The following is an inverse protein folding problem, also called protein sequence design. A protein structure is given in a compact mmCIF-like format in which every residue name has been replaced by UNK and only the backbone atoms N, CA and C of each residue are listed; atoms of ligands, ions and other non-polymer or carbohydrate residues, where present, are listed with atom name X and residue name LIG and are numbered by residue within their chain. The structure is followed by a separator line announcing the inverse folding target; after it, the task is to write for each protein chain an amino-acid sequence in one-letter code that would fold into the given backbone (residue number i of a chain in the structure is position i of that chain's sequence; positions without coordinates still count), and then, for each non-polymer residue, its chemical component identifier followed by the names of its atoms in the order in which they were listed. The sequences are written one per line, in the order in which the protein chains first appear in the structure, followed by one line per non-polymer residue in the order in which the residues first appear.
data_IF_752499276398
#
_entry.id   IF_752499276398
#
_cell.length_a   1.000
_cell.length_b   1.000
_cell.length_c   1.000
_cell.angle_alpha   90.00
_cell.angle_beta   90.00
_cell.angle_gamma   90.00
#
_symmetry.space_group_name_H-M   'P 1'
#
loop_
_entity.id
_entity.type
_entity.pdbx_description
1 polymer ?
#
# COMPACT_ATOMS: atom_id res chain seq x y z
N UNK A 1 46.75 7.69 32.92
CA UNK A 1 47.35 7.33 31.16
C UNK A 1 45.64 5.93 31.06
N UNK A 2 45.77 5.25 31.92
CA UNK A 2 44.58 4.62 31.65
C UNK A 2 43.35 4.59 31.78
N UNK A 3 43.19 5.70 32.80
CA UNK A 3 41.53 6.46 32.35
C UNK A 3 41.54 7.33 31.62
N UNK A 4 42.25 8.10 30.97
CA UNK A 4 42.40 8.22 29.59
C UNK A 4 41.90 7.50 28.54
N UNK A 5 42.48 6.34 28.69
CA UNK A 5 42.04 5.29 27.14
C UNK A 5 40.73 5.05 27.40
N UNK A 6 40.29 4.67 28.76
CA UNK A 6 38.76 3.98 28.88
C UNK A 6 38.13 5.16 28.74
N UNK A 7 38.10 6.87 29.34
CA UNK A 7 37.11 7.98 28.85
C UNK A 7 36.99 8.30 26.51
N UNK A 8 38.15 7.65 26.14
CA UNK A 8 37.96 7.53 24.89
C UNK A 8 37.24 6.64 23.97
N UNK A 9 37.37 5.03 24.83
CA UNK A 9 36.79 4.05 24.54
C UNK A 9 35.27 4.31 24.31
N UNK A 10 34.68 4.54 26.00
CA UNK A 10 33.40 5.08 26.24
C UNK A 10 32.73 6.02 25.29
N UNK A 11 33.67 7.13 24.69
CA UNK A 11 33.19 8.36 23.86
C UNK A 11 32.53 7.57 22.73
N UNK A 12 33.67 6.90 22.18
CA UNK A 12 33.56 6.11 20.42
C UNK A 12 32.48 4.69 20.34
N UNK A 13 32.00 4.31 21.65
CA UNK A 13 31.03 3.66 21.91
C UNK A 13 29.68 3.80 21.77
N UNK A 14 29.82 5.34 22.61
CA UNK A 14 28.28 6.28 22.49
C UNK A 14 28.10 6.80 20.92
N UNK A 15 29.04 7.03 20.48
CA UNK A 15 29.35 8.15 19.00
C UNK A 15 28.32 6.68 18.18
N UNK A 16 29.10 5.60 17.92
CA UNK A 16 28.41 4.25 17.05
C UNK A 16 27.11 4.15 17.85
N UNK A 17 26.45 3.92 18.19
CA UNK A 17 25.30 3.83 19.01
C UNK A 17 24.01 5.15 18.29
N UNK A 18 24.99 6.26 18.33
CA UNK A 18 23.87 7.21 17.65
C UNK A 18 23.83 6.93 16.35
N UNK A 19 24.94 6.75 15.68
CA UNK A 19 24.78 6.39 14.31
C UNK A 19 24.26 5.56 13.57
N UNK A 20 23.84 4.51 14.48
CA UNK A 20 22.96 3.67 13.90
C UNK A 20 21.54 3.58 13.34
N UNK A 21 21.15 3.80 12.22
CA UNK A 21 20.13 4.15 11.26
C UNK A 21 19.07 3.46 11.61
N UNK A 22 17.68 4.31 12.24
CA UNK A 22 16.59 3.44 12.90
C UNK A 22 16.04 3.95 10.86
N UNK A 23 15.77 2.74 10.88
CA UNK A 23 14.90 3.22 9.56
C UNK A 23 13.53 2.93 10.03
N UNK A 24 13.40 4.73 9.90
CA UNK A 24 11.70 4.93 10.01
C UNK A 24 10.92 4.69 8.85
N UNK A 25 10.46 3.79 8.68
CA UNK A 25 9.34 3.79 7.42
C UNK A 25 8.42 4.68 7.57
N UNK A 26 8.47 5.95 6.43
CA UNK A 26 7.53 6.73 6.26
C UNK A 26 5.91 6.13 6.64
N UNK A 27 5.52 6.26 7.42
CA UNK A 27 3.87 5.90 7.62
C UNK A 27 2.71 7.16 6.68
N UNK A 28 3.42 7.99 5.97
CA UNK A 28 2.48 8.59 4.80
C UNK A 28 3.10 8.51 3.55
N UNK A 29 3.66 7.14 3.25
CA UNK A 29 3.40 7.32 1.93
C UNK A 29 2.19 6.72 1.26
N UNK A 30 2.17 7.61 -0.01
CA UNK A 30 0.57 7.86 -0.58
C UNK A 30 0.86 6.71 -1.40
N UNK A 31 -0.03 5.68 -1.58
CA UNK A 31 0.06 4.46 -2.25
C UNK A 31 -0.29 5.04 -4.08
N UNK A 32 0.09 4.47 -5.20
CA UNK A 32 0.22 5.20 -6.39
C UNK A 32 -0.50 3.67 -7.57
N UNK A 33 -1.09 4.08 -7.75
CA UNK A 33 -2.01 3.16 -9.24
C UNK A 33 -1.60 3.43 -10.28
N UNK A 34 -1.26 2.69 -10.91
CA UNK A 34 -0.21 2.81 -12.36
C UNK A 34 -1.36 2.25 -13.72
N UNK A 35 -1.96 0.88 -13.29
CA UNK A 35 -2.90 0.55 -14.23
C UNK A 35 -4.12 -0.73 -13.28
N UNK A 36 -4.51 -0.91 -15.04
CA UNK A 36 -5.94 -1.72 -14.35
C UNK A 36 -5.88 -2.82 -15.53
N UNK A 37 -6.24 -4.03 -15.24
CA UNK A 37 -6.33 -5.09 -16.24
C UNK A 37 -7.29 -5.33 -16.13
N UNK A 38 -8.90 -5.05 -17.21
CA UNK A 38 -10.23 -5.64 -16.64
C UNK A 38 -10.35 -6.56 -17.23
N UNK A 39 -10.97 -7.70 -16.81
CA UNK A 39 -11.23 -8.73 -17.38
C UNK A 39 -12.40 -9.02 -18.68
N UNK A 40 -13.04 -9.48 -19.61
CA UNK A 40 -13.80 -9.15 -20.70
C UNK A 40 -16.07 -9.91 -19.37
N UNK A 41 -15.17 -10.81 -18.79
CA UNK A 41 -16.04 -11.10 -18.68
C UNK A 41 -16.17 -10.78 -16.60
N UNK A 42 -17.90 -11.07 -15.84
CA UNK A 42 -18.12 -10.87 -14.45
C UNK A 42 -17.47 -11.92 -13.86
N UNK A 43 -16.80 -11.90 -12.55
CA UNK A 43 -16.06 -12.78 -12.26
C UNK A 43 -14.49 -12.75 -12.34
N UNK A 44 -14.37 -12.16 -13.62
CA UNK A 44 -12.78 -12.37 -13.77
C UNK A 44 -11.71 -11.91 -12.99
N UNK A 45 -10.70 -11.75 -13.75
CA UNK A 45 -9.29 -11.73 -12.64
C UNK A 45 -9.42 -10.11 -13.00
N UNK A 46 -9.33 -9.02 -11.87
CA UNK A 46 -8.75 -7.64 -12.29
C UNK A 46 -7.84 -7.35 -11.63
N UNK A 47 -6.61 -6.84 -11.93
CA UNK A 47 -5.31 -6.52 -11.94
C UNK A 47 -4.59 -5.29 -11.53
N UNK A 48 -4.62 -4.72 -10.58
CA UNK A 48 -3.80 -3.57 -10.24
C UNK A 48 -2.74 -3.55 -10.21
N UNK A 49 -1.71 -2.53 -11.02
CA UNK A 49 -0.58 -2.61 -10.63
C UNK A 49 -0.15 -1.20 -10.28
N UNK A 50 0.68 -1.11 -9.38
CA UNK A 50 1.20 0.22 -8.66
C UNK A 50 1.97 0.00 -7.57
N UNK A 51 2.37 1.40 -6.91
CA UNK A 51 3.47 1.24 -5.89
C UNK A 51 3.29 1.37 -4.58
N UNK A 52 3.59 1.16 -3.19
CA UNK A 52 3.12 1.21 -2.13
C UNK A 52 2.00 0.41 -1.31
N UNK A 53 1.75 -0.52 -2.24
CA UNK A 53 0.61 -1.01 -1.87
C UNK A 53 0.92 -2.02 -0.28
N UNK A 54 2.41 -1.98 -0.17
CA UNK A 54 2.42 -2.99 1.11
C UNK A 54 2.01 -3.90 1.11
N UNK A 55 1.68 -4.93 2.71
CA UNK A 55 1.49 -6.36 2.32
C UNK A 55 0.12 -6.75 2.72
N UNK A 56 -0.78 -5.44 2.77
CA UNK A 56 -1.54 -5.99 2.77
C UNK A 56 -2.62 -6.91 3.24
N UNK A 57 -2.28 -7.50 3.66
CA UNK A 57 -3.18 -8.77 4.52
C UNK A 57 -2.90 -9.07 6.06
N UNK A 58 -1.99 -8.41 6.45
CA UNK A 58 -1.62 -8.06 7.97
C UNK A 58 -1.16 -7.30 8.65
N UNK A 59 -1.09 -6.58 9.81
CA UNK A 59 -0.15 -5.95 10.69
C UNK A 59 -1.05 -4.73 10.48
N UNK A 60 -0.28 -3.46 9.73
CA UNK A 60 -0.66 -2.17 9.77
C UNK A 60 -1.73 -2.11 8.56
N UNK A 61 -1.70 -3.05 7.83
CA UNK A 61 -2.60 -3.45 6.35
C UNK A 61 -4.09 -3.62 7.05
N UNK A 62 -4.89 -3.34 8.46
CA UNK A 62 -6.34 -3.75 8.80
C UNK A 62 -7.29 -2.98 8.42
N UNK A 63 -6.06 -1.25 7.85
CA UNK A 63 -7.28 -0.44 7.23
C UNK A 63 -7.04 -0.51 5.64
N UNK A 64 -6.27 -1.48 4.82
CA UNK A 64 -5.90 -1.89 3.37
C UNK A 64 -6.91 -2.24 2.69
N UNK A 65 -7.35 -2.10 1.41
CA UNK A 65 -8.61 -2.57 0.91
C UNK A 65 -8.84 -1.37 -0.83
N UNK A 66 -9.66 -2.23 -1.38
CA UNK A 66 -10.02 -1.71 -3.01
C UNK A 66 -11.30 -1.15 -2.88
N UNK A 67 -11.32 0.00 -3.54
CA UNK A 67 -12.61 0.14 -4.12
C UNK A 67 -12.97 0.63 -5.28
N UNK A 68 -13.77 -0.34 -5.79
CA UNK A 68 -14.16 -0.60 -6.97
C UNK A 68 -15.50 0.39 -7.50
N UNK A 69 -15.92 0.91 -8.59
CA UNK A 69 -17.23 1.77 -9.28
C UNK A 69 -17.45 3.39 -8.35
N UNK A 70 -16.12 3.61 -7.84
CA UNK A 70 -16.77 4.84 -7.23
C UNK A 70 -16.90 6.07 -7.93
N UNK A 71 -17.19 7.07 -7.04
CA UNK A 71 -16.89 8.79 -7.79
C UNK A 71 -15.73 9.23 -7.99
N UNK A 72 -15.49 10.33 -8.71
CA UNK A 72 -13.91 10.66 -8.65
C UNK A 72 -13.53 11.50 -7.08
N UNK A 73 -14.53 11.38 -6.07
CA UNK A 73 -13.94 11.33 -5.03
C UNK A 73 -13.91 10.04 -3.89
N UNK A 74 -14.06 9.49 -4.30
CA UNK A 74 -13.82 7.89 -3.70
C UNK A 74 -15.15 7.56 -3.28
N UNK A 75 -16.03 8.31 -3.15
CA UNK A 75 -17.72 8.04 -2.29
C UNK A 75 -18.02 7.19 -3.38
N UNK A 76 -18.92 5.95 -2.65
CA UNK A 76 -19.74 5.15 -3.22
C UNK A 76 -18.80 3.54 -3.09
N UNK A 77 -19.24 2.82 -4.17
CA UNK A 77 -18.18 1.58 -5.29
C UNK A 77 -18.45 0.83 -4.08
N UNK A 78 -17.58 0.05 -4.39
CA UNK A 78 -18.02 -1.83 -3.50
C UNK A 78 -16.05 -2.14 -3.37
N UNK A 79 -16.35 -2.79 -2.13
CA UNK A 79 -14.95 -3.33 -1.89
C UNK A 79 -15.08 -5.05 -2.02
N UNK A 80 -14.16 -5.06 -2.86
CA UNK A 80 -14.05 -5.97 -3.51
C UNK A 80 -13.01 -7.25 -2.74
N UNK A 81 -13.26 -8.84 -2.93
CA UNK A 81 -12.91 -9.48 -1.97
C UNK A 81 -11.74 -9.62 -2.42
N UNK A 82 -10.24 -10.01 -2.23
CA UNK A 82 -8.72 -9.88 -2.55
C UNK A 82 -8.30 -10.83 -2.34
N UNK A 83 -7.82 -11.46 -3.62
CA UNK A 83 -7.36 -12.98 -3.87
C UNK A 83 -5.68 -12.82 -3.38
N UNK A 84 -4.92 -11.75 -4.05
CA UNK A 84 -3.80 -11.54 -4.10
C UNK A 84 -3.25 -10.17 -3.60
N UNK A 85 -2.03 -9.68 -2.99
CA UNK A 85 -1.69 -8.32 -2.69
C UNK A 85 -0.49 -8.64 -2.01
N UNK A 86 0.65 -7.82 -3.38
CA UNK A 86 1.95 -7.61 -3.05
C UNK A 86 2.22 -5.91 -3.41
N UNK A 87 3.68 -5.33 -2.87
CA UNK A 87 3.23 -4.07 -2.55
C UNK A 87 3.47 -3.44 -4.34
N UNK A 88 3.52 -4.09 -5.34
CA UNK A 88 3.24 -3.78 -6.59
C UNK A 88 1.99 -4.15 -7.37
N UNK A 89 1.14 -5.08 -6.56
CA UNK A 89 0.20 -5.94 -7.55
C UNK A 89 -0.82 -6.11 -6.73
N UNK A 90 -2.36 -6.28 -7.29
CA UNK A 90 -3.53 -6.19 -6.25
C UNK A 90 -4.41 -7.53 -7.38
N UNK A 91 -4.78 -8.58 -7.17
CA UNK A 91 -5.39 -9.36 -7.52
C UNK A 91 -6.88 -9.60 -6.97
N UNK A 92 -8.06 -9.64 -7.41
CA UNK A 92 -9.15 -9.95 -7.08
C UNK A 92 -10.02 -10.15 -8.50
N UNK A 93 -11.45 -11.07 -7.92
CA UNK A 93 -12.32 -11.27 -8.91
C UNK A 93 -12.84 -9.86 -9.13
N UNK A 94 -13.73 -9.56 -10.18
CA UNK A 94 -14.84 -8.33 -10.63
C UNK A 94 -15.64 -8.47 -9.80
N UNK A 95 -16.02 -7.61 -9.03
CA UNK A 95 -17.42 -7.97 -8.30
C UNK A 95 -18.61 -7.46 -9.01
N UNK A 96 -19.62 -8.34 -9.47
CA UNK A 96 -20.70 -8.21 -9.91
C UNK A 96 -21.86 -7.07 -9.71
N UNK A 97 -21.93 -6.32 -10.62
CA UNK A 97 -22.62 -4.81 -10.48
C UNK A 97 -21.82 -3.82 -10.18
N UNK A 98 -20.16 -3.59 -10.48
CA UNK A 98 -19.35 -2.64 -10.15
C UNK A 98 -19.73 -1.64 -11.02
N UNK A 99 -19.85 -1.97 -12.21
CA UNK A 99 -19.70 -1.40 -13.57
C UNK A 99 -18.99 -0.13 -13.33
N UNK A 100 -19.11 1.12 -14.28
CA UNK A 100 -18.29 2.24 -14.84
C UNK A 100 -18.16 3.25 -13.18
N UNK A 101 -16.82 2.95 -12.82
CA UNK A 101 -16.22 4.34 -11.93
C UNK A 101 -14.57 4.29 -11.84
N UNK A 102 -14.53 4.84 -10.80
CA UNK A 102 -13.12 5.12 -10.82
C UNK A 102 -12.71 3.92 -9.32
N UNK A 103 -11.57 3.66 -9.38
CA UNK A 103 -10.60 2.17 -8.68
C UNK A 103 -9.80 3.04 -7.69
N UNK A 104 -9.77 3.02 -6.54
CA UNK A 104 -9.11 3.71 -5.13
C UNK A 104 -8.10 2.44 -4.58
N UNK A 105 -6.66 2.33 -3.94
CA UNK A 105 -6.39 1.71 -3.49
C UNK A 105 -6.49 2.74 -2.37
N UNK A 106 -6.31 1.96 -1.09
CA UNK A 106 -6.69 2.28 0.51
C UNK A 106 -5.69 1.56 0.90
N UNK A 107 -4.63 2.06 1.50
CA UNK A 107 -3.13 1.37 2.40
C UNK A 107 -2.81 2.61 3.37
N UNK A 108 -3.26 1.19 4.86
CA UNK A 108 -2.96 1.65 6.03
C UNK A 108 -3.96 3.30 6.19
N UNK A 109 -5.39 3.54 5.39
CA UNK A 109 -6.19 4.57 5.56
C UNK A 109 -5.68 5.50 4.47
N UNK A 110 -4.77 5.45 3.66
CA UNK A 110 -4.22 6.27 2.69
C UNK A 110 -4.68 5.77 1.30
N UNK A 111 -5.77 7.00 1.03
CA UNK A 111 -5.94 6.81 -0.66
C UNK A 111 -5.01 6.82 -1.25
N UNK A 112 -5.02 6.27 -2.45
CA UNK A 112 -4.04 6.40 -4.11
C UNK A 112 -4.90 7.31 -4.36
N UNK A 113 -4.51 7.70 -5.89
CA UNK A 113 -4.99 8.63 -7.12
C UNK A 113 -6.19 7.49 -7.83
N UNK A 114 -6.94 7.82 -7.93
CA UNK A 114 -8.17 7.08 -9.10
C UNK A 114 -7.77 6.67 -10.65
N UNK A 115 -8.32 5.54 -10.28
CA UNK A 115 -8.12 5.62 -12.06
C UNK A 115 -9.55 5.14 -12.74
N UNK A 116 -10.15 5.86 -13.98
CA UNK A 116 -11.40 5.13 -14.12
C UNK A 116 -10.98 3.63 -14.87
N UNK A 117 -11.92 3.41 -14.19
CA UNK A 117 -12.32 1.78 -14.99
C UNK A 117 -13.99 0.93 -15.23
N UNK A 118 -14.24 0.43 -16.58
CA UNK A 118 -15.18 -0.30 -16.67
C UNK A 118 -15.27 -1.68 -16.30
N UNK A 119 -15.94 -1.90 -15.21
CA UNK A 119 -16.21 -3.62 -14.83
C UNK A 119 -17.39 -4.14 -15.51
N UNK A 120 -16.84 -5.59 -16.08
CA UNK A 120 -17.82 -5.88 -16.85
C UNK A 120 -18.84 -6.20 -15.52
#
# INVERSE_FOLDING_TARGET
MKRLAWLILGLVALTLSACAPTVTVADNVVPSLIAISVPPTAGGKVVLQGRYFGDGMGGAAANSYVIVGADMSGNGGVQPSITSWTPTRIEFAAPEGAGSGFVFVVVAGVRSNGLPANLP
#
